data_IF_611347753970
#
_entry.id   IF_611347753970
#
_cell.length_a   1.000
_cell.length_b   1.000
_cell.length_c   1.000
_cell.angle_alpha   90.00
_cell.angle_beta   90.00
_cell.angle_gamma   90.00
#
_symmetry.space_group_name_H-M   'P 1'
#
loop_
_entity.id
_entity.type
_entity.pdbx_description
1 polymer ?
#
# COMPACT_ATOMS: atom_id res chain seq x y z
N UNK A 1 48.26 33.81 -40.51
CA UNK A 1 47.75 32.87 -40.14
C UNK A 1 46.03 33.41 -40.37
N UNK A 2 45.10 33.46 -41.07
CA UNK A 2 44.22 33.56 -41.43
C UNK A 2 43.20 34.11 -40.44
N UNK A 3 42.75 35.20 -40.26
CA UNK A 3 41.74 35.04 -39.09
C UNK A 3 40.03 34.14 -39.28
N UNK A 4 39.73 33.59 -40.27
CA UNK A 4 39.06 32.98 -40.87
C UNK A 4 39.05 31.11 -39.67
N UNK A 5 40.28 30.84 -40.13
CA UNK A 5 40.78 29.47 -39.31
C UNK A 5 41.03 29.44 -37.70
N UNK A 6 41.78 30.95 -37.21
CA UNK A 6 41.06 30.90 -35.87
C UNK A 6 39.80 30.77 -35.22
N UNK A 7 38.64 31.43 -35.94
CA UNK A 7 37.02 32.08 -35.83
C UNK A 7 36.60 30.14 -35.74
N UNK A 8 37.00 29.48 -36.88
CA UNK A 8 36.63 27.90 -37.27
C UNK A 8 37.00 27.46 -35.84
N UNK A 9 38.38 27.81 -35.42
CA UNK A 9 38.80 26.64 -34.25
C UNK A 9 38.27 26.75 -33.28
N UNK A 10 37.45 28.35 -32.75
CA UNK A 10 36.80 28.99 -31.21
C UNK A 10 35.48 28.21 -31.38
N UNK A 11 35.13 28.80 -32.76
CA UNK A 11 33.26 27.63 -33.14
C UNK A 11 33.69 26.47 -33.35
N UNK A 12 34.18 25.42 -32.92
CA UNK A 12 34.49 24.01 -33.40
C UNK A 12 34.43 23.98 -31.82
N UNK A 13 35.21 24.19 -30.93
CA UNK A 13 35.56 24.27 -29.60
C UNK A 13 34.67 24.49 -28.80
N UNK A 14 33.98 25.60 -28.66
CA UNK A 14 32.62 25.72 -28.81
C UNK A 14 30.91 25.14 -28.96
N UNK A 15 31.14 24.27 -29.41
CA UNK A 15 30.02 23.63 -30.12
C UNK A 15 30.57 22.62 -29.50
N UNK A 16 32.27 21.69 -29.28
CA UNK A 16 31.67 20.29 -28.96
C UNK A 16 31.59 20.26 -27.00
N UNK A 17 32.55 21.75 -26.64
CA UNK A 17 31.52 21.71 -24.81
C UNK A 17 30.30 22.22 -24.91
N UNK A 18 29.81 22.45 -25.56
CA UNK A 18 28.12 22.99 -26.17
C UNK A 18 27.70 21.66 -25.81
N UNK A 19 27.91 20.82 -26.65
CA UNK A 19 27.11 19.14 -26.84
C UNK A 19 27.46 18.58 -25.66
N UNK A 20 29.10 18.53 -25.17
CA UNK A 20 28.98 17.61 -23.98
C UNK A 20 28.13 17.71 -22.87
N UNK A 21 27.78 19.51 -22.30
CA UNK A 21 27.19 19.93 -21.37
C UNK A 21 25.77 19.38 -21.48
N UNK A 22 25.52 19.48 -22.85
CA UNK A 22 23.85 19.38 -23.32
C UNK A 22 23.77 17.56 -22.87
N UNK A 23 24.54 17.05 -23.53
CA UNK A 23 25.07 15.41 -23.32
C UNK A 23 24.54 14.65 -21.77
N UNK A 24 25.23 15.49 -20.94
CA UNK A 24 25.18 15.37 -19.78
C UNK A 24 24.24 15.36 -18.88
N UNK A 25 23.65 16.78 -19.66
CA UNK A 25 22.16 17.32 -18.48
C UNK A 25 21.06 16.38 -18.98
N UNK A 26 21.23 16.05 -20.41
CA UNK A 26 19.76 15.01 -21.03
C UNK A 26 20.36 13.80 -20.36
N UNK A 27 21.44 13.28 -20.10
CA UNK A 27 21.34 12.12 -19.21
C UNK A 27 20.86 12.22 -17.77
N UNK A 28 21.34 13.21 -17.11
CA UNK A 28 20.42 13.44 -15.78
C UNK A 28 19.23 13.17 -16.10
N UNK A 29 18.50 14.17 -16.70
CA UNK A 29 17.02 14.59 -17.02
C UNK A 29 16.62 13.08 -17.39
N UNK A 30 16.81 11.91 -18.03
CA UNK A 30 16.64 11.19 -18.47
C UNK A 30 16.28 9.89 -17.22
N UNK A 31 17.44 9.97 -16.76
CA UNK A 31 17.47 9.27 -15.36
C UNK A 31 16.54 9.45 -14.42
N UNK A 32 16.63 11.33 -13.96
CA UNK A 32 15.56 12.01 -13.21
C UNK A 32 14.21 11.57 -13.87
N UNK A 33 13.44 11.63 -14.82
CA UNK A 33 12.48 11.09 -15.59
C UNK A 33 12.03 9.57 -15.62
N UNK A 34 12.63 8.30 -15.85
CA UNK A 34 13.07 7.18 -15.78
C UNK A 34 12.44 7.20 -13.99
N UNK A 35 13.28 7.57 -13.25
CA UNK A 35 12.63 7.36 -11.81
C UNK A 35 11.47 7.96 -11.63
N UNK A 36 11.03 8.85 -11.80
CA UNK A 36 9.67 9.51 -11.69
C UNK A 36 9.10 8.85 -11.77
N UNK A 37 9.00 7.65 -13.40
CA UNK A 37 7.68 7.15 -13.69
C UNK A 37 7.70 5.56 -12.79
N UNK A 38 9.00 5.19 -12.55
CA UNK A 38 8.89 3.98 -11.67
C UNK A 38 8.21 4.79 -10.58
N UNK A 39 8.19 5.51 -9.92
CA UNK A 39 8.01 5.73 -8.47
C UNK A 39 6.15 6.18 -8.83
N UNK A 40 6.10 6.42 -9.92
CA UNK A 40 4.59 6.60 -10.14
C UNK A 40 3.79 5.24 -10.18
N UNK A 41 4.26 4.47 -11.26
CA UNK A 41 3.93 3.01 -11.08
C UNK A 41 3.74 2.47 -9.46
N UNK A 42 4.78 2.54 -8.72
CA UNK A 42 4.83 1.96 -7.82
C UNK A 42 3.47 2.52 -6.80
N UNK A 43 3.36 4.09 -6.93
CA UNK A 43 1.87 4.76 -6.15
C UNK A 43 0.75 3.94 -6.73
N UNK A 44 0.69 3.82 -8.05
CA UNK A 44 -0.48 3.11 -8.63
C UNK A 44 -0.77 1.65 -7.75
N UNK A 45 0.74 0.83 -8.13
CA UNK A 45 0.62 -0.12 -7.44
C UNK A 45 0.42 -0.57 -6.05
N UNK A 46 0.51 0.99 -5.37
CA UNK A 46 0.13 0.87 -4.07
C UNK A 46 -1.32 0.71 -3.79
N UNK A 47 -1.92 2.11 -4.69
CA UNK A 47 -3.23 2.19 -4.30
C UNK A 47 -4.12 0.92 -4.74
N UNK A 48 -3.93 0.00 -5.63
CA UNK A 48 -4.60 -1.60 -6.38
C UNK A 48 -4.20 -1.88 -4.98
N UNK A 49 -3.30 -2.18 -4.04
CA UNK A 49 -3.11 -3.30 -3.15
C UNK A 49 -4.08 -1.92 -2.12
N UNK A 50 -3.96 -0.81 -1.39
CA UNK A 50 -5.15 -0.53 -0.97
C UNK A 50 -6.55 -0.82 -0.91
N UNK A 51 -7.17 -0.95 -2.29
CA UNK A 51 -8.43 -1.67 -2.90
C UNK A 51 -8.25 -2.96 -2.07
N UNK A 52 -7.36 -3.54 -2.42
CA UNK A 52 -7.52 -5.43 -2.35
C UNK A 52 -7.32 -5.34 -0.71
N UNK A 53 -6.72 -4.77 0.06
CA UNK A 53 -7.03 -4.95 1.58
C UNK A 53 -8.15 -4.60 2.10
N UNK A 54 -8.99 -3.46 1.37
CA UNK A 54 -10.02 -3.54 1.94
C UNK A 54 -11.35 -4.70 1.65
N UNK A 55 -11.13 -5.18 0.39
CA UNK A 55 -12.03 -6.44 0.26
C UNK A 55 -11.39 -7.90 0.76
N UNK A 56 -10.00 -7.70 0.96
CA UNK A 56 -9.88 -8.83 2.02
C UNK A 56 -10.58 -8.71 3.44
N UNK A 57 -10.04 -7.59 4.21
CA UNK A 57 -11.17 -7.01 5.50
C UNK A 57 -12.57 -7.28 5.32
N UNK A 58 -13.15 -6.57 4.10
CA UNK A 58 -14.61 -6.73 3.88
C UNK A 58 -15.12 -8.37 4.22
N UNK A 59 -14.30 -9.14 3.34
CA UNK A 59 -14.17 -10.90 3.70
C UNK A 59 -14.53 -11.49 4.54
N UNK A 60 -13.33 -10.85 5.34
CA UNK A 60 -13.04 -11.34 6.66
C UNK A 60 -14.04 -10.52 7.77
N UNK A 61 -14.50 -9.79 7.62
CA UNK A 61 -15.63 -9.10 8.35
C UNK A 61 -16.79 -9.90 8.43
N UNK A 62 -17.10 -10.19 7.07
CA UNK A 62 -18.37 -11.09 6.75
C UNK A 62 -18.41 -12.33 7.42
N UNK A 63 -17.01 -12.91 7.39
CA UNK A 63 -16.97 -14.30 7.81
C UNK A 63 -17.07 -14.04 9.58
N UNK A 64 -16.57 -13.34 10.12
CA UNK A 64 -16.63 -13.17 11.54
C UNK A 64 -18.04 -12.93 12.02
N UNK A 65 -18.69 -12.30 11.53
CA UNK A 65 -20.60 -11.68 11.53
C UNK A 65 -21.26 -13.41 11.14
N UNK A 66 -21.11 -13.89 10.15
CA UNK A 66 -21.73 -15.15 9.83
C UNK A 66 -21.33 -16.34 10.55
N UNK A 67 -20.14 -16.08 10.99
CA UNK A 67 -19.61 -17.42 12.51
C UNK A 67 -20.35 -17.21 13.66
N UNK A 68 -19.93 -16.04 14.11
CA UNK A 68 -20.31 -15.79 15.89
C UNK A 68 -21.83 -15.98 15.64
N UNK A 69 -22.59 -15.69 14.76
CA UNK A 69 -24.10 -16.04 14.64
C UNK A 69 -24.19 -17.11 14.78
N UNK A 70 -23.52 -18.49 14.21
CA UNK A 70 -24.05 -19.63 13.20
C UNK A 70 -23.15 -20.59 14.54
N UNK A 71 -22.11 -20.35 15.01
CA UNK A 71 -21.33 -21.03 15.48
C UNK A 71 -21.65 -22.12 16.66
N UNK A 72 -23.24 -22.19 16.91
CA UNK A 72 -24.04 -23.28 17.75
C UNK A 72 -24.12 -24.87 16.59
N UNK A 73 -24.13 -23.82 15.06
CA UNK A 73 -24.38 -24.95 13.86
C UNK A 73 -22.99 -25.73 13.49
N UNK A 74 -21.85 -25.01 13.15
CA UNK A 74 -20.92 -25.22 13.15
C UNK A 74 -19.32 -25.21 13.72
N UNK A 75 -19.31 -26.56 14.84
CA UNK A 75 -18.77 -26.11 15.65
C UNK A 75 -17.21 -26.47 15.27
N UNK A 76 -16.94 -27.34 14.55
CA UNK A 76 -15.54 -28.17 13.94
C UNK A 76 -15.31 -27.46 12.43
N UNK A 77 -15.94 -26.45 11.96
CA UNK A 77 -15.25 -25.93 10.70
C UNK A 77 -13.53 -25.11 11.13
N UNK A 78 -12.43 -25.18 10.99
CA UNK A 78 -11.43 -24.67 10.39
C UNK A 78 -11.77 -23.80 9.49
N UNK A 79 -11.43 -22.46 9.11
CA UNK A 79 -11.45 -21.38 8.05
C UNK A 79 -9.79 -21.33 7.23
N UNK A 80 -9.86 -21.21 6.36
CA UNK A 80 -8.63 -21.63 5.58
C UNK A 80 -8.04 -19.73 5.51
N UNK A 81 -7.13 -19.03 6.10
CA UNK A 81 -6.45 -17.77 6.18
C UNK A 81 -5.50 -17.68 5.26
N UNK A 82 -5.34 -18.75 4.59
CA UNK A 82 -3.87 -18.93 3.77
C UNK A 82 -3.91 -17.40 2.82
N UNK A 83 -4.87 -16.56 2.51
CA UNK A 83 -5.04 -15.97 1.28
C UNK A 83 -4.01 -14.72 1.16
N UNK A 84 -2.97 -14.74 0.27
CA UNK A 84 -2.38 -13.84 -0.07
C UNK A 84 -2.37 -12.32 0.88
N UNK A 85 -1.75 -12.05 1.51
CA UNK A 85 -2.04 -11.17 2.32
C UNK A 85 -1.65 -9.28 1.44
N UNK A 86 -2.33 -8.83 1.06
CA UNK A 86 -2.44 -7.53 0.22
C UNK A 86 -1.34 -6.51 1.12
N UNK A 87 -1.34 -6.65 2.63
CA UNK A 87 -0.55 -5.61 3.65
C UNK A 87 1.30 -6.08 3.20
N UNK A 88 1.43 -7.27 2.89
CA UNK A 88 2.73 -7.99 2.87
C UNK A 88 3.16 -7.04 1.40
N UNK A 89 2.27 -6.77 0.37
CA UNK A 89 3.19 -5.75 -0.88
C UNK A 89 2.92 -4.90 -0.65
N UNK A 90 2.23 -4.21 0.10
CA UNK A 90 2.16 -2.47 0.56
C UNK A 90 3.20 -2.61 1.41
N UNK A 91 3.70 -3.06 2.44
CA UNK A 91 4.99 -3.29 3.50
C UNK A 91 6.48 -3.27 2.32
N UNK A 92 6.25 -4.10 1.04
CA UNK A 92 7.50 -4.04 0.47
C UNK A 92 7.09 -2.39 -0.05
N UNK A 93 6.26 -2.17 -1.28
CA UNK A 93 5.89 -1.20 -1.83
C UNK A 93 6.93 0.35 -1.02
N UNK A 94 6.28 0.61 0.09
CA UNK A 94 6.70 1.14 1.09
C UNK A 94 8.25 1.63 1.62
N UNK A 95 8.69 0.16 1.73
CA UNK A 95 9.72 -0.16 2.68
C UNK A 95 10.71 0.36 1.52
N UNK A 96 10.98 0.23 0.01
CA UNK A 96 11.71 0.30 -0.75
C UNK A 96 11.26 1.56 -1.82
N UNK A 97 10.21 1.51 -2.08
CA UNK A 97 10.05 2.92 -2.93
C UNK A 97 9.60 4.20 -2.38
N UNK A 98 8.58 3.95 -1.46
CA UNK A 98 7.61 4.85 -1.38
C UNK A 98 7.44 5.41 0.42
N UNK A 99 9.18 5.76 1.07
CA UNK A 99 9.10 5.19 2.63
C UNK A 99 8.55 6.58 2.83
N UNK A 100 7.84 7.63 1.91
CA UNK A 100 6.84 8.72 3.06
C UNK A 100 5.36 8.15 3.60
N UNK A 101 4.81 7.11 2.93
CA UNK A 101 3.69 6.18 3.46
C UNK A 101 4.24 5.46 4.84
N UNK A 102 5.48 5.50 5.27
CA UNK A 102 5.69 4.43 6.54
C UNK A 102 5.38 4.96 7.67
N UNK A 103 4.83 6.06 8.23
CA UNK A 103 4.03 6.22 9.14
C UNK A 103 3.02 5.40 9.19
N UNK A 104 2.15 5.77 7.86
CA UNK A 104 0.52 5.28 7.81
C UNK A 104 0.94 4.17 7.58
N UNK A 105 1.90 3.00 7.07
CA UNK A 105 2.02 1.49 6.77
C UNK A 105 2.28 1.42 8.61
N UNK A 106 2.67 2.04 9.81
CA UNK A 106 3.12 1.32 11.10
C UNK A 106 1.48 1.55 11.98
N UNK A 107 0.21 2.31 11.52
CA UNK A 107 -0.71 3.17 12.00
C UNK A 107 -1.74 1.94 11.56
N UNK A 108 -1.53 1.03 10.09
CA UNK A 108 -2.41 0.43 9.32
C UNK A 108 -2.02 -0.79 10.10
N UNK A 109 -0.98 -1.28 10.35
CA UNK A 109 -0.10 -2.93 10.77
C UNK A 109 -0.65 -2.77 12.58
N UNK A 110 -0.95 -1.63 13.26
CA UNK A 110 -1.16 -1.44 14.13
C UNK A 110 -2.80 -1.97 14.28
N UNK A 111 -3.75 -1.21 13.26
CA UNK A 111 -4.79 -1.53 13.26
C UNK A 111 -5.17 -3.00 13.18
N UNK A 112 -4.49 -3.51 11.76
CA UNK A 112 -4.59 -5.04 11.58
C UNK A 112 -4.34 -5.92 12.19
N UNK A 113 -2.95 -5.61 12.92
CA UNK A 113 -3.28 -6.61 14.33
C UNK A 113 -3.82 -6.39 15.47
N UNK A 114 -5.24 -5.30 15.38
CA UNK A 114 -5.65 -6.16 16.55
C UNK A 114 -6.93 -6.71 16.32
N UNK A 115 -7.33 -5.50 14.55
CA UNK A 115 -8.65 -6.67 13.87
C UNK A 115 -7.91 -8.23 13.72
N UNK A 116 -6.67 -8.48 13.39
CA UNK A 116 -6.35 -9.43 13.18
C UNK A 116 -6.50 -10.77 14.47
N UNK A 117 -6.18 -10.19 15.42
CA UNK A 117 -6.74 -11.34 17.10
C UNK A 117 -8.26 -11.38 17.06
N UNK A 118 -9.11 -10.97 16.74
CA UNK A 118 -10.42 -11.21 16.31
C UNK A 118 -10.87 -11.74 15.59
N UNK A 119 -10.23 -11.83 14.08
CA UNK A 119 -9.99 -13.23 13.22
C UNK A 119 -9.39 -14.58 13.42
N UNK A 120 -8.04 -13.99 14.21
CA UNK A 120 -8.12 -15.76 14.69
C UNK A 120 -8.50 -16.45 15.41
N UNK A 121 -9.42 -15.25 16.69
CA UNK A 121 -10.04 -16.03 17.82
C UNK A 121 -11.44 -17.27 16.51
N UNK A 122 -11.90 -16.25 15.67
CA UNK A 122 -12.68 -16.90 14.88
C UNK A 122 -12.32 -18.68 14.67
N UNK A 123 -10.81 -18.77 14.50
CA UNK A 123 -10.42 -20.09 14.28
C UNK A 123 -11.26 -21.17 15.17
N UNK A 124 -11.69 -20.77 16.03
CA UNK A 124 -12.03 -21.73 17.21
C UNK A 124 -13.41 -21.44 17.71
N UNK A 125 -14.52 -22.11 16.51
CA UNK A 125 -16.12 -22.41 16.58
C UNK A 125 -16.44 -22.70 17.81
N UNK A 126 -15.88 -23.37 18.99
CA UNK A 126 -15.78 -23.53 20.18
C UNK A 126 -16.10 -22.51 20.94
N UNK A 127 -15.06 -21.56 21.46
CA UNK A 127 -15.12 -19.86 22.07
C UNK A 127 -16.37 -19.62 22.18
N UNK A 128 -17.08 -19.98 21.10
CA UNK A 128 -18.82 -19.20 20.82
C UNK A 128 -19.61 -19.56 21.14
N UNK A 129 -19.74 -20.95 21.10
CA UNK A 129 -21.05 -21.57 21.37
C UNK A 129 -21.92 -21.83 22.44
N UNK A 130 -21.18 -21.23 23.54
CA UNK A 130 -21.92 -21.21 24.56
C UNK A 130 -21.84 -19.60 25.16
N UNK A 131 -21.01 -18.91 24.25
CA UNK A 131 -20.81 -16.95 24.94
C UNK A 131 -22.36 -16.31 24.47
N UNK A 132 -22.83 -15.56 25.43
CA UNK A 132 -23.88 -14.59 25.54
C UNK A 132 -24.04 -14.08 24.59
N UNK A 133 -25.24 -13.65 23.82
CA UNK A 133 -25.74 -12.88 22.63
C UNK A 133 -25.34 -11.59 23.22
N UNK A 134 -25.11 -10.99 23.66
CA UNK A 134 -24.56 -9.60 24.62
C UNK A 134 -23.16 -9.89 24.26
N UNK A 135 -22.85 -10.57 24.60
CA UNK A 135 -21.03 -10.59 24.37
C UNK A 135 -20.39 -11.19 23.07
N UNK A 136 -21.42 -11.85 22.38
CA UNK A 136 -21.06 -11.97 20.73
C UNK A 136 -21.39 -11.13 20.19
N UNK A 137 -22.67 -9.77 20.48
CA UNK A 137 -22.60 -8.26 20.01
C UNK A 137 -21.70 -7.53 20.02
N UNK A 138 -20.93 -7.53 21.35
CA UNK A 138 -19.69 -6.94 21.64
C UNK A 138 -18.49 -7.21 21.06
N UNK A 139 -18.27 -8.66 20.84
CA UNK A 139 -17.00 -9.12 19.93
C UNK A 139 -17.55 -8.46 18.77
N UNK A 140 -18.48 -8.63 17.90
CA UNK A 140 -18.74 -8.24 16.30
C UNK A 140 -18.34 -6.68 16.50
N UNK A 141 -19.45 -5.68 17.06
CA UNK A 141 -18.89 -4.49 17.24
C UNK A 141 -17.38 -4.15 17.48
N UNK A 142 -16.71 -5.02 18.24
CA UNK A 142 -15.21 -4.21 18.09
C UNK A 142 -14.50 -4.99 16.99
N UNK A 143 -14.86 -5.41 16.60
CA UNK A 143 -14.28 -6.33 15.44
C UNK A 143 -14.58 -5.00 14.01
N UNK A 144 -15.82 -4.48 14.30
CA UNK A 144 -16.21 -3.78 13.24
C UNK A 144 -15.46 -2.31 13.56
N UNK A 145 -15.48 -1.86 14.74
CA UNK A 145 -14.58 -0.64 14.58
C UNK A 145 -13.52 -0.77 14.50
N UNK A 146 -12.46 -2.10 14.82
CA UNK A 146 -11.14 -1.98 13.75
C UNK A 146 -11.19 -2.06 12.30
N UNK A 147 -12.12 -2.91 11.48
CA UNK A 147 -12.00 -3.21 10.37
C UNK A 147 -12.81 -1.34 9.54
N UNK A 148 -13.23 -0.42 10.32
CA UNK A 148 -13.85 0.74 9.91
C UNK A 148 -12.48 1.66 10.30
N UNK A 149 -11.78 1.66 11.16
CA UNK A 149 -10.41 2.27 11.00
C UNK A 149 -9.13 1.74 10.12
N UNK A 150 -9.40 0.70 9.84
CA UNK A 150 -8.56 -0.28 8.43
C UNK A 150 -9.08 0.87 7.23
N UNK A 151 -10.27 0.89 7.05
CA UNK A 151 -10.92 1.65 5.89
C UNK A 151 -10.66 3.28 5.91
N UNK A 152 -10.64 3.73 7.02
CA UNK A 152 -10.32 5.11 7.35
C UNK A 152 -8.61 5.19 6.49
N UNK A 153 -8.07 4.29 7.04
CA UNK A 153 -6.72 4.26 6.74
C UNK A 153 -5.68 4.30 5.49
N UNK A 154 -6.67 3.36 4.88
CA UNK A 154 -6.73 3.28 3.44
C UNK A 154 -6.95 3.97 2.70
N UNK A 155 -8.15 5.01 2.85
CA UNK A 155 -8.96 6.18 2.03
C UNK A 155 -7.80 6.99 2.34
N UNK A 156 -6.88 7.03 3.50
CA UNK A 156 -6.15 8.45 4.03
C UNK A 156 -5.13 8.29 2.96
N UNK A 157 -4.52 6.81 2.85
CA UNK A 157 -3.23 7.01 1.56
C UNK A 157 -3.69 6.73 0.46
N UNK A 158 -4.59 6.49 0.28
CA UNK A 158 -5.51 6.18 -1.27
C UNK A 158 -5.46 7.95 -1.81
N UNK A 159 -6.21 8.90 -0.89
CA UNK A 159 -6.16 10.30 -0.91
C UNK A 159 -4.89 10.78 -0.93
N UNK A 160 -3.82 10.25 -0.30
CA UNK A 160 -2.66 11.22 -0.42
C UNK A 160 -1.68 10.44 -1.79
N UNK A 161 -1.95 9.37 -2.26
CA UNK A 161 -1.43 9.16 -3.51
C UNK A 161 -2.34 9.94 -4.64
N UNK A 162 -3.33 10.17 -4.76
CA UNK A 162 -3.83 10.97 -5.76
C UNK A 162 -3.66 12.70 -5.80
N UNK A 163 -3.40 13.27 -4.45
CA UNK A 163 -2.72 14.37 -4.53
C UNK A 163 -1.38 14.35 -4.90
N UNK A 164 -0.14 13.50 -4.64
CA UNK A 164 0.69 13.31 -4.86
C UNK A 164 1.20 12.67 -6.54
N UNK A 165 -0.05 12.53 -7.10
CA UNK A 165 -0.19 12.12 -8.37
C UNK A 165 -0.71 12.89 -9.76
N UNK A 166 -0.73 14.26 -8.83
CA UNK A 166 -1.43 15.95 -10.17
C UNK A 166 -0.39 16.93 -9.67
N UNK A 167 0.89 15.98 -8.86
CA UNK A 167 1.98 17.19 -9.47
C UNK A 167 3.22 16.58 -10.36
#
# INVERSE_FOLDING_TARGET
MDNTILGALIGAVIAIVSTYISARQGYKNSIKLEREKILRDKREQLFTNCILTEKVIASNKMAILNFVNNASYHSDSKFDTSKVNPLQTMEMLINIYLPEYKKDLQELNNMYNKFHNYYSQYTCAHTFKNMPDNEKSKFIEEADFYAKKIYGKLNDIKDKISFNSIV
#
